data_IF_281388796648
#
_entry.id   IF_281388796648
#
_cell.length_a   1.000
_cell.length_b   1.000
_cell.length_c   1.000
_cell.angle_alpha   90.00
_cell.angle_beta   90.00
_cell.angle_gamma   90.00
#
_symmetry.space_group_name_H-M   'P 1'
#
loop_
_entity.id
_entity.type
_entity.pdbx_description
1 polymer ?
#
# COMPACT_ATOMS: atom_id res chain seq x y z
N UNK A 1 9.39 -5.75 32.47
CA UNK A 1 8.83 -4.47 31.84
C UNK A 1 7.45 -4.25 30.77
N UNK A 2 6.52 -4.62 31.57
CA UNK A 2 5.29 -4.81 30.81
C UNK A 2 4.70 -3.06 30.36
N UNK A 3 5.54 -2.54 28.47
CA UNK A 3 5.43 -1.46 27.99
C UNK A 3 3.99 -1.27 28.19
N UNK A 4 3.13 -0.71 28.79
CA UNK A 4 2.02 0.18 28.83
C UNK A 4 1.98 1.15 27.97
N UNK A 5 1.48 0.50 26.67
CA UNK A 5 1.14 1.70 25.63
C UNK A 5 0.25 2.59 26.06
N UNK A 6 0.62 4.05 25.80
CA UNK A 6 -0.25 5.12 26.01
C UNK A 6 -1.20 4.41 25.11
N UNK A 7 -2.69 4.92 25.46
CA UNK A 7 -3.84 4.97 24.46
C UNK A 7 -3.17 5.68 23.29
N UNK A 8 -2.94 6.85 23.54
CA UNK A 8 -2.65 7.27 22.32
C UNK A 8 -2.00 6.34 21.18
N UNK A 9 -0.94 5.30 21.70
CA UNK A 9 0.25 4.59 21.13
C UNK A 9 -0.96 3.36 20.48
N UNK A 10 -1.37 2.69 21.19
CA UNK A 10 -2.61 2.15 21.00
C UNK A 10 -3.59 2.25 19.81
N UNK A 11 -4.15 3.65 19.92
CA UNK A 11 -5.11 3.79 18.89
C UNK A 11 -4.19 4.42 17.76
N UNK A 12 -3.02 5.16 17.79
CA UNK A 12 -1.98 4.99 16.41
C UNK A 12 -1.79 3.53 15.53
N UNK A 13 -1.62 2.43 16.68
CA UNK A 13 -1.09 1.36 16.56
C UNK A 13 -2.67 0.71 15.76
N UNK A 14 -3.92 0.43 15.96
CA UNK A 14 -4.90 0.58 15.61
C UNK A 14 -4.79 1.03 14.00
N UNK A 15 -5.06 1.95 13.85
CA UNK A 15 -5.09 3.14 12.65
C UNK A 15 -4.49 2.80 11.88
N UNK A 16 -3.02 2.48 12.00
CA UNK A 16 -2.09 2.00 11.28
C UNK A 16 -2.43 0.62 10.60
N UNK A 17 -2.81 -0.07 11.52
CA UNK A 17 -3.48 -1.59 11.04
C UNK A 17 -4.26 -1.73 10.07
N UNK A 18 -5.53 -0.84 10.85
CA UNK A 18 -6.84 -0.75 9.79
C UNK A 18 -5.84 -0.44 8.44
N UNK A 19 -5.33 0.39 7.90
CA UNK A 19 -4.88 1.31 7.04
C UNK A 19 -4.11 0.33 6.21
N UNK A 20 -3.12 -0.37 6.71
CA UNK A 20 -2.14 -1.29 6.19
C UNK A 20 -2.70 -2.67 6.09
N UNK A 21 -3.91 -2.93 6.50
CA UNK A 21 -4.80 -4.49 6.03
C UNK A 21 -6.08 -3.64 4.39
N UNK A 22 -6.38 -2.40 4.86
CA UNK A 22 -7.01 -1.83 3.51
C UNK A 22 -6.01 -2.10 2.16
N UNK A 23 -4.61 -1.09 2.07
CA UNK A 23 -3.43 -0.92 1.41
C UNK A 23 -3.32 -2.56 0.86
N UNK A 24 -2.87 -4.14 2.02
CA UNK A 24 -2.77 -5.13 0.98
C UNK A 24 -3.97 -6.00 0.46
N UNK A 25 -5.45 -5.45 0.91
CA UNK A 25 -6.02 -5.99 -0.03
C UNK A 25 -6.33 -5.34 -1.42
N UNK A 26 -5.97 -4.16 -1.84
CA UNK A 26 -6.11 -3.54 -2.75
C UNK A 26 -4.76 -3.85 -3.46
N UNK A 27 -3.71 -4.11 -3.21
CA UNK A 27 -3.07 -5.28 -3.68
C UNK A 27 -3.56 -6.01 -4.62
N UNK A 28 -4.45 -7.59 -3.50
CA UNK A 28 -4.87 -8.89 -4.56
C UNK A 28 -5.94 -8.29 -5.44
N UNK A 29 -6.36 -7.15 -5.66
CA UNK A 29 -7.21 -6.97 -6.79
C UNK A 29 -6.33 -6.29 -7.99
N UNK A 30 -5.02 -5.61 -7.60
CA UNK A 30 -3.96 -5.19 -8.60
C UNK A 30 -3.38 -6.50 -9.51
N UNK A 31 -3.40 -7.08 -8.28
CA UNK A 31 -2.65 -8.36 -8.98
C UNK A 31 -3.38 -9.16 -10.09
N UNK A 32 -4.65 -9.39 -9.56
CA UNK A 32 -6.02 -10.37 -10.74
C UNK A 32 -5.52 -9.42 -11.87
N UNK A 33 -5.69 -8.02 -11.78
CA UNK A 33 -5.45 -7.25 -12.79
C UNK A 33 -4.81 -7.40 -13.82
N UNK A 34 -3.43 -7.06 -13.50
CA UNK A 34 -2.42 -7.68 -14.01
C UNK A 34 -2.32 -9.25 -14.64
N UNK A 35 -2.71 -10.05 -14.78
CA UNK A 35 -2.49 -11.56 -14.23
C UNK A 35 -3.71 -10.94 -15.92
N UNK A 36 -4.89 -10.41 -15.74
CA UNK A 36 -5.72 -10.25 -16.35
C UNK A 36 -4.87 -9.70 -17.96
N UNK A 37 -4.73 -8.80 -17.39
CA UNK A 37 -3.79 -7.84 -18.99
C UNK A 37 -3.21 -8.31 -19.83
N UNK A 38 -2.21 -9.13 -18.61
CA UNK A 38 -0.89 -10.15 -18.99
C UNK A 38 -1.84 -11.41 -20.37
N UNK A 39 -2.79 -11.83 -20.07
CA UNK A 39 -2.94 -13.25 -20.59
C UNK A 39 -4.08 -12.44 -22.10
N UNK A 40 -4.67 -11.62 -21.94
CA UNK A 40 -5.41 -10.67 -22.94
C UNK A 40 -4.49 -9.82 -23.78
N UNK A 41 -2.93 -9.84 -23.38
CA UNK A 41 -2.24 -9.28 -24.41
C UNK A 41 -2.58 -7.69 -24.11
N UNK A 42 -2.19 -6.93 -23.03
CA UNK A 42 -2.96 -5.82 -22.31
C UNK A 42 -3.92 -5.04 -22.90
N UNK A 43 -4.81 -6.35 -23.60
CA UNK A 43 -6.00 -5.54 -23.51
C UNK A 43 -7.23 -5.36 -22.46
N UNK A 44 -7.67 -4.24 -22.15
CA UNK A 44 -8.50 -3.95 -20.82
C UNK A 44 -9.89 -3.74 -21.47
N UNK A 45 -10.57 -4.48 -20.71
CA UNK A 45 -12.11 -3.91 -21.28
C UNK A 45 -12.31 -2.65 -19.58
N UNK A 46 -13.57 -2.40 -20.19
CA UNK A 46 -14.27 -1.27 -19.05
C UNK A 46 -14.15 -1.62 -18.07
N UNK A 47 -14.83 -3.10 -17.53
CA UNK A 47 -14.80 -3.47 -16.37
C UNK A 47 -13.41 -3.45 -15.08
N UNK A 48 -11.87 -4.11 -16.18
CA UNK A 48 -11.16 -4.16 -15.46
C UNK A 48 -10.43 -2.89 -15.33
N UNK A 49 -10.99 -1.53 -16.45
CA UNK A 49 -10.02 -0.35 -15.94
C UNK A 49 -10.82 0.50 -14.59
N UNK A 50 -12.24 0.36 -15.09
CA UNK A 50 -13.12 0.48 -13.40
C UNK A 50 -12.37 0.50 -11.95
N UNK A 51 -12.18 -1.10 -12.15
CA UNK A 51 -11.52 -1.72 -10.64
C UNK A 51 -10.18 -1.28 -10.36
N UNK A 52 -9.28 -0.90 -11.71
CA UNK A 52 -8.05 -0.29 -11.42
C UNK A 52 -8.05 1.01 -11.17
N UNK A 53 -8.92 1.64 -11.63
CA UNK A 53 -8.60 3.43 -10.90
C UNK A 53 -9.48 2.99 -9.80
N UNK A 54 -10.18 2.40 -9.02
CA UNK A 54 -10.78 1.90 -7.39
C UNK A 54 -9.81 1.78 -6.83
N UNK A 55 -9.07 0.87 -7.48
CA UNK A 55 -7.57 0.42 -6.86
C UNK A 55 -6.80 1.26 -6.25
N UNK A 56 -6.30 2.40 -7.18
CA UNK A 56 -5.63 3.37 -7.39
C UNK A 56 -6.09 4.55 -6.73
N UNK A 57 -6.73 5.13 -6.81
CA UNK A 57 -8.06 5.91 -5.81
C UNK A 57 -7.79 5.69 -4.36
N UNK A 58 -7.99 4.54 -4.22
CA UNK A 58 -7.72 3.96 -2.64
C UNK A 58 -6.70 3.87 -2.09
N UNK A 59 -5.38 3.74 -2.67
CA UNK A 59 -4.34 3.50 -2.42
C UNK A 59 -3.72 5.02 -2.11
N UNK A 60 -4.37 6.31 -2.80
CA UNK A 60 -3.83 7.23 -2.35
C UNK A 60 -4.79 8.09 -1.24
N UNK A 61 -5.92 7.65 -1.09
CA UNK A 61 -7.01 8.28 0.26
C UNK A 61 -5.71 7.36 1.05
N UNK A 62 -5.38 6.05 1.34
CA UNK A 62 -4.85 5.52 2.45
C UNK A 62 -3.20 5.80 2.67
N UNK A 63 -2.64 6.17 1.76
CA UNK A 63 -1.40 6.82 1.57
C UNK A 63 -1.70 8.48 2.77
N UNK A 64 -2.52 9.08 1.94
CA UNK A 64 -3.10 10.63 2.51
C UNK A 64 -3.42 10.44 4.01
N UNK A 65 -4.47 8.97 4.50
CA UNK A 65 -4.94 8.98 5.36
C UNK A 65 -3.36 8.73 7.00
N UNK A 66 -2.54 7.96 5.95
CA UNK A 66 -1.35 7.70 6.42
C UNK A 66 -0.82 9.43 6.67
N UNK A 67 -0.35 9.77 6.21
CA UNK A 67 0.58 11.14 6.13
C UNK A 67 -0.32 12.24 7.79
N UNK A 68 -1.60 12.09 7.31
CA UNK A 68 -2.63 12.84 8.15
C UNK A 68 -2.40 12.26 10.15
N UNK A 69 -1.71 10.71 10.10
CA UNK A 69 -1.55 10.42 11.28
C UNK A 69 -0.25 11.09 11.84
N UNK A 70 -0.82 11.22 13.40
CA UNK A 70 0.66 11.90 14.51
C UNK A 70 0.78 10.22 14.96
N UNK A 71 2.05 10.29 14.31
CA UNK A 71 2.94 9.03 15.16
C UNK A 71 3.41 9.27 16.53
N UNK A 72 3.46 8.87 17.34
CA UNK A 72 3.85 8.84 19.09
C UNK A 72 5.14 8.39 18.76
N UNK A 73 6.38 9.17 19.62
CA UNK A 73 8.09 8.85 19.23
C UNK A 73 8.34 7.13 19.31
N UNK A 74 7.42 7.09 19.33
CA UNK A 74 8.16 5.23 19.64
C UNK A 74 7.86 4.41 18.03
N UNK A 75 6.98 5.16 17.68
CA UNK A 75 6.24 4.53 15.90
C UNK A 75 7.07 5.75 15.10
N UNK A 76 7.71 6.83 15.13
CA UNK A 76 7.96 7.50 14.19
C UNK A 76 8.91 7.06 13.07
N UNK A 77 9.91 6.02 13.32
CA UNK A 77 10.79 5.45 12.22
C UNK A 77 9.65 4.56 11.79
N UNK A 78 8.88 3.62 12.43
CA UNK A 78 8.17 2.70 11.14
C UNK A 78 7.34 3.29 10.69
N UNK A 79 6.51 4.53 10.78
CA UNK A 79 6.13 5.75 9.87
C UNK A 79 6.58 6.12 8.94
N UNK A 80 7.34 6.45 9.60
CA UNK A 80 8.20 7.09 7.87
C UNK A 80 8.66 5.51 6.64
N UNK A 81 9.08 4.74 7.35
CA UNK A 81 8.94 3.68 6.53
C UNK A 81 7.23 2.91 5.86
N UNK A 82 6.75 3.16 6.58
CA UNK A 82 5.06 2.70 5.99
C UNK A 82 4.88 3.81 4.39
N UNK A 83 5.27 4.92 5.39
CA UNK A 83 5.09 5.96 4.06
C UNK A 83 5.66 6.06 2.55
N UNK A 84 6.91 5.81 3.42
CA UNK A 84 8.10 5.14 2.00
C UNK A 84 7.48 3.99 1.00
N UNK A 85 6.82 2.75 1.90
CA UNK A 85 6.43 1.63 1.01
C UNK A 85 5.04 2.47 0.59
N UNK A 86 4.16 2.69 0.86
CA UNK A 86 3.04 3.44 0.09
C UNK A 86 3.25 4.40 -1.22
N UNK A 87 4.19 5.59 -0.80
CA UNK A 87 4.46 6.10 -1.80
C UNK A 87 5.15 5.43 -2.94
N UNK A 88 5.87 4.33 -2.72
CA UNK A 88 6.66 3.64 -4.03
C UNK A 88 5.40 2.34 -4.35
N UNK A 89 4.32 2.47 -3.74
CA UNK A 89 3.70 1.85 -4.46
C UNK A 89 2.11 1.90 -5.15
N UNK A 90 2.36 3.50 -4.94
CA UNK A 90 1.68 4.56 -5.87
C UNK A 90 2.05 4.79 -7.09
N UNK A 91 3.73 5.13 -7.17
CA UNK A 91 4.31 5.14 -8.52
C UNK A 91 4.51 4.34 -8.83
N UNK A 92 4.53 3.02 -8.63
CA UNK A 92 4.37 1.61 -9.37
C UNK A 92 3.45 1.81 -10.15
N UNK A 93 1.47 2.06 -9.39
CA UNK A 93 0.58 2.38 -10.06
C UNK A 93 0.65 3.85 -11.35
N UNK A 94 1.76 4.57 -10.90
CA UNK A 94 1.73 5.37 -11.95
C UNK A 94 2.61 5.17 -13.03
N UNK A 95 3.36 4.02 -12.96
CA UNK A 95 3.79 3.53 -14.21
C UNK A 95 3.34 3.03 -14.74
N UNK A 96 2.42 1.59 -14.51
CA UNK A 96 1.38 0.92 -15.15
C UNK A 96 0.37 1.79 -15.62
N UNK A 97 0.29 2.64 -14.99
CA UNK A 97 -1.25 3.54 -16.08
C UNK A 97 -0.37 4.47 -17.09
N UNK A 98 0.74 4.56 -16.96
CA UNK A 98 1.55 5.47 -18.38
C UNK A 98 2.37 3.96 -18.75
N UNK A 99 2.30 2.93 -19.01
CA UNK A 99 2.66 2.08 -19.60
C UNK A 99 3.89 1.22 -20.08
N UNK A 100 4.22 1.97 -18.16
CA UNK A 100 5.68 1.45 -18.10
C UNK A 100 5.58 0.83 -17.35
N UNK A 101 5.77 -0.91 -18.40
CA UNK A 101 5.86 -1.99 -17.46
C UNK A 101 6.93 -2.49 -16.33
N UNK A 102 8.37 -1.92 -17.05
CA UNK A 102 9.52 -2.47 -16.49
C UNK A 102 9.35 -1.61 -14.94
N UNK A 103 9.22 -0.52 -15.16
CA UNK A 103 9.27 0.37 -13.50
C UNK A 103 8.24 0.00 -12.95
N UNK A 104 6.97 -0.42 -13.23
CA UNK A 104 6.06 -1.48 -12.48
C UNK A 104 6.51 -2.73 -11.67
N UNK A 105 7.16 -3.22 -12.82
CA UNK A 105 8.01 -4.71 -12.00
C UNK A 105 8.85 -4.59 -10.88
N UNK A 106 9.86 -3.36 -11.52
CA UNK A 106 11.27 -3.06 -10.49
C UNK A 106 10.55 -2.29 -9.27
N UNK A 107 9.43 -1.69 -9.40
CA UNK A 107 8.78 -1.09 -8.06
C UNK A 107 7.97 -2.56 -7.03
N UNK A 108 6.89 -2.80 -7.86
CA UNK A 108 6.47 -3.86 -6.87
C UNK A 108 7.56 -4.93 -6.48
N UNK A 109 8.67 -5.32 -7.05
CA UNK A 109 9.19 -6.73 -6.60
C UNK A 109 9.96 -6.42 -5.43
N UNK A 110 10.65 -4.43 -5.19
CA UNK A 110 11.08 -4.40 -3.99
C UNK A 110 10.17 -3.78 -2.84
N UNK A 111 8.60 -3.22 -3.24
CA UNK A 111 7.80 -2.88 -2.34
C UNK A 111 7.33 -4.22 -1.50
N UNK A 112 7.04 -5.21 -2.36
CA UNK A 112 6.26 -6.44 -1.86
C UNK A 112 7.06 -7.29 -0.26
N UNK A 113 8.55 -7.31 -0.26
CA UNK A 113 9.06 -7.66 1.22
C UNK A 113 8.59 -6.26 2.32
N UNK A 114 9.20 -5.29 1.65
CA UNK A 114 9.27 -3.82 2.38
C UNK A 114 7.80 -3.67 3.15
N UNK A 115 6.60 -4.30 2.29
CA UNK A 115 4.82 -4.02 2.81
C UNK A 115 4.57 -5.04 3.80
N UNK A 116 5.38 -6.51 3.61
CA UNK A 116 5.42 -7.51 4.59
C UNK A 116 5.86 -6.99 5.71
N UNK A 117 7.39 -6.60 5.51
CA UNK A 117 8.08 -6.17 6.72
C UNK A 117 7.48 -5.33 7.57
N UNK A 118 6.87 -4.24 7.13
CA UNK A 118 6.19 -3.09 7.93
C UNK A 118 4.89 -3.39 8.46
N UNK A 119 3.91 -4.96 7.54
CA UNK A 119 3.15 -5.14 8.08
C UNK A 119 3.45 -6.00 9.53
N UNK A 120 4.45 -6.23 9.92
CA UNK A 120 5.15 -7.34 10.93
C UNK A 120 5.06 -5.94 12.01
N UNK A 121 5.96 -4.99 11.58
CA UNK A 121 6.39 -3.96 11.97
C UNK A 121 5.38 -3.64 13.23
N UNK A 122 3.90 -3.81 12.70
CA UNK A 122 2.75 -3.71 13.16
C UNK A 122 1.37 -4.52 14.07
N UNK A 123 2.59 -5.91 13.68
CA UNK A 123 1.48 -6.89 14.23
C UNK A 123 0.56 -7.59 13.26
N UNK A 124 0.73 -7.43 11.98
CA UNK A 124 -0.06 -8.06 11.06
C UNK A 124 0.54 -9.29 10.10
#
# INVERSE_FOLDING_TARGET
IEVSYSAAALDYRRSMQSLLRGYKQLRGDLDRYIEYAKSHGWVIDSAHTISFENAYSSRQNIYQATISLSPPPEYQVRHQRALACLERGIAAMDALKGGNYQIFHELSDENTPALASIMNDYGL
#
